data_IF_894763356582
#
_entry.id   IF_894763356582
#
_cell.length_a   1.000
_cell.length_b   1.000
_cell.length_c   1.000
_cell.angle_alpha   90.00
_cell.angle_beta   90.00
_cell.angle_gamma   90.00
#
_symmetry.space_group_name_H-M   'P 1'
#
loop_
_entity.id
_entity.type
_entity.pdbx_description
1 polymer ?
#
# COMPACT_ATOMS: atom_id res chain seq x y z
N UNK A 1 28.86 -18.00 26.83
CA UNK A 1 28.10 -16.44 26.71
C UNK A 1 28.44 -15.55 26.95
N UNK A 2 28.46 -14.11 26.38
CA UNK A 2 29.09 -12.95 26.42
C UNK A 2 28.12 -12.04 27.64
N UNK A 3 28.40 -11.04 28.57
CA UNK A 3 27.72 -10.77 29.10
C UNK A 3 26.93 -9.69 28.44
N UNK A 4 26.88 -9.53 27.36
CA UNK A 4 26.54 -8.36 26.54
C UNK A 4 25.21 -9.28 26.24
N UNK A 5 25.30 -10.79 25.58
CA UNK A 5 23.91 -11.51 25.13
C UNK A 5 23.05 -12.02 26.24
N UNK A 6 23.65 -12.19 27.51
CA UNK A 6 22.68 -12.32 28.76
C UNK A 6 21.85 -10.94 29.12
N UNK A 7 22.55 -9.92 28.76
CA UNK A 7 22.02 -8.68 28.99
C UNK A 7 20.37 -8.27 28.09
N UNK A 8 20.75 -8.40 26.56
CA UNK A 8 20.13 -8.52 25.59
C UNK A 8 18.66 -9.64 25.97
N UNK A 9 19.02 -10.76 26.06
CA UNK A 9 18.16 -11.83 27.01
C UNK A 9 17.18 -11.37 28.08
N UNK A 10 17.57 -10.65 28.55
CA UNK A 10 17.27 -10.06 29.61
C UNK A 10 16.28 -9.05 29.76
N UNK A 11 16.74 -8.25 28.98
CA UNK A 11 15.78 -6.99 28.27
C UNK A 11 14.70 -7.68 27.80
N UNK A 12 14.81 -8.71 26.65
CA UNK A 12 13.87 -9.24 25.87
C UNK A 12 12.87 -9.97 26.87
N UNK A 13 13.27 -10.87 27.74
CA UNK A 13 12.41 -11.60 28.83
C UNK A 13 11.46 -10.41 29.90
N UNK A 14 11.86 -9.17 29.87
CA UNK A 14 11.83 -7.85 30.65
C UNK A 14 10.43 -7.31 30.09
N UNK A 15 9.73 -7.18 28.44
CA UNK A 15 9.50 -6.81 27.75
C UNK A 15 7.47 -7.62 28.39
N UNK A 16 6.90 -6.66 29.25
CA UNK A 16 5.77 -7.41 29.79
C UNK A 16 5.09 -7.75 28.36
N UNK A 17 4.34 -8.50 27.99
CA UNK A 17 3.15 -8.25 27.10
C UNK A 17 2.37 -7.06 27.74
N UNK A 18 1.96 -6.03 27.23
CA UNK A 18 0.69 -5.32 27.32
C UNK A 18 -0.11 -5.43 27.00
N UNK A 19 -1.13 -6.13 28.70
CA UNK A 19 -2.31 -6.47 28.31
C UNK A 19 -3.60 -5.49 28.26
N UNK A 20 -3.44 -5.11 27.16
CA UNK A 20 -4.52 -4.04 26.70
C UNK A 20 -5.97 -5.12 26.47
N UNK A 21 -6.37 -4.25 27.79
CA UNK A 21 -7.76 -5.32 28.07
C UNK A 21 -8.81 -4.51 27.12
N UNK A 22 -8.98 -3.14 27.06
CA UNK A 22 -9.82 -1.81 26.90
C UNK A 22 -8.88 -0.63 25.92
N UNK A 23 -9.98 -0.64 25.43
CA UNK A 23 -9.29 1.26 24.82
C UNK A 23 -9.22 2.69 25.42
N UNK A 24 -9.53 2.13 26.74
CA UNK A 24 -9.24 3.16 27.92
C UNK A 24 -7.79 3.19 28.48
N UNK A 25 -6.63 2.11 28.04
CA UNK A 25 -5.58 1.66 28.89
C UNK A 25 -4.70 2.18 27.71
N UNK A 26 -5.08 3.04 26.71
CA UNK A 26 -3.94 3.43 25.59
C UNK A 26 -3.81 5.01 26.09
N UNK A 27 -2.69 4.85 26.35
CA UNK A 27 -2.07 6.55 27.07
C UNK A 27 -1.28 7.30 25.91
N UNK A 28 -1.13 6.51 24.77
CA UNK A 28 -0.02 7.64 23.72
C UNK A 28 -1.16 7.03 22.45
N UNK A 29 -1.13 7.27 21.19
CA UNK A 29 -0.73 7.43 19.69
C UNK A 29 -0.19 7.94 19.22
N UNK A 30 0.64 7.41 18.35
CA UNK A 30 1.70 7.82 17.89
C UNK A 30 1.26 7.38 16.43
N UNK A 31 0.78 8.36 15.63
CA UNK A 31 0.55 8.72 13.98
C UNK A 31 1.52 8.62 13.01
N UNK A 32 2.04 7.53 12.29
CA UNK A 32 3.04 7.49 11.33
C UNK A 32 2.20 7.83 9.83
N UNK A 33 2.41 8.73 9.40
CA UNK A 33 1.30 9.21 7.85
C UNK A 33 2.57 8.63 6.93
N UNK A 34 2.06 7.90 5.91
CA UNK A 34 2.87 7.64 4.80
C UNK A 34 2.12 8.46 3.77
N UNK A 35 2.88 8.90 2.69
CA UNK A 35 2.59 9.61 1.50
C UNK A 35 2.06 8.93 0.24
N UNK A 36 1.18 9.05 -0.81
CA UNK A 36 1.26 8.81 -2.17
C UNK A 36 1.36 7.50 -2.23
N UNK A 37 0.95 6.40 -1.44
CA UNK A 37 0.93 5.29 -1.68
C UNK A 37 -0.61 4.32 -1.81
N UNK A 38 -1.16 3.66 -2.74
CA UNK A 38 -2.48 2.93 -2.48
C UNK A 38 -1.91 1.69 -1.90
N UNK A 39 -2.96 1.25 -0.96
CA UNK A 39 -2.99 0.00 -0.10
C UNK A 39 -2.26 -0.97 -1.03
N UNK A 40 -2.98 -1.39 -2.17
CA UNK A 40 -3.09 -2.23 -3.17
C UNK A 40 -1.35 -2.27 -4.02
N UNK A 41 -0.64 -1.33 -3.72
CA UNK A 41 0.63 -1.29 -4.39
C UNK A 41 1.59 -1.89 -3.42
N UNK A 42 1.65 -1.50 -2.12
CA UNK A 42 2.33 -2.09 -1.43
C UNK A 42 1.86 -3.83 -0.90
N UNK A 43 0.59 -3.47 -0.15
CA UNK A 43 0.35 -4.61 -0.28
C UNK A 43 -0.48 -6.06 -0.64
N UNK A 44 -0.94 -5.43 -1.66
CA UNK A 44 -2.20 -6.24 -2.54
C UNK A 44 -1.52 -7.67 -2.64
N UNK A 45 0.01 -7.89 -3.13
CA UNK A 45 0.34 -9.68 -2.79
C UNK A 45 0.16 -10.43 -1.24
N UNK A 46 0.03 -9.17 -0.28
CA UNK A 46 0.04 -9.99 1.26
C UNK A 46 -0.81 -11.10 0.86
N UNK A 47 -0.70 -11.78 2.16
CA UNK A 47 -1.17 -12.63 2.66
C UNK A 47 -2.29 -12.75 3.77
N UNK A 48 -3.60 -12.81 3.76
CA UNK A 48 -4.78 -12.15 4.62
C UNK A 48 -5.02 -10.99 4.52
N UNK A 49 -4.66 -10.12 3.62
CA UNK A 49 -5.95 -9.35 2.64
C UNK A 49 -6.45 -9.96 1.26
N UNK A 50 -7.61 -9.17 1.04
CA UNK A 50 -8.22 -9.06 0.01
C UNK A 50 -7.01 -9.35 -1.41
N UNK A 51 -6.53 -8.15 -1.57
CA UNK A 51 -5.51 -8.24 -2.84
C UNK A 51 -5.99 -8.63 -4.07
N UNK A 52 -5.13 -8.81 -4.37
CA UNK A 52 -5.17 -8.93 -5.76
C UNK A 52 -5.79 -10.71 -6.59
N UNK A 53 -6.07 -11.71 -5.60
CA UNK A 53 -5.86 -12.92 -5.21
C UNK A 53 -7.76 -12.89 -4.69
N UNK A 54 -7.97 -12.25 -4.47
CA UNK A 54 -9.47 -12.32 -3.88
C UNK A 54 -10.57 -12.32 -4.97
N UNK A 55 -11.82 -13.72 -4.94
CA UNK A 55 -12.66 -14.51 -5.83
C UNK A 55 -13.63 -12.83 -6.29
N UNK A 56 -13.87 -12.86 -4.86
CA UNK A 56 -15.08 -11.69 -5.04
C UNK A 56 -14.59 -10.42 -5.83
N UNK A 57 -13.54 -9.55 -5.63
CA UNK A 57 -12.80 -8.70 -6.59
C UNK A 57 -13.35 -8.10 -7.92
N UNK A 58 -13.67 -7.13 -8.54
CA UNK A 58 -14.17 -6.93 -9.42
C UNK A 58 -13.18 -6.90 -10.55
N UNK A 59 -13.15 -7.81 -11.68
CA UNK A 59 -11.89 -8.50 -12.83
C UNK A 59 -10.80 -6.83 -12.86
N UNK A 60 -9.75 -7.29 -12.16
CA UNK A 60 -8.59 -5.95 -12.05
C UNK A 60 -8.42 -5.83 -13.95
N UNK A 61 -8.70 -6.01 -15.18
CA UNK A 61 -8.38 -5.43 -16.10
C UNK A 61 -8.81 -4.03 -16.09
N UNK A 62 -7.53 -3.09 -16.52
CA UNK A 62 -7.68 -1.74 -16.55
C UNK A 62 -7.95 -2.21 -18.39
N UNK A 63 -8.43 -0.64 -18.65
CA UNK A 63 -8.51 -0.49 -20.27
C UNK A 63 -7.43 0.05 -20.52
N UNK A 64 -7.08 -0.63 -22.09
CA UNK A 64 -6.00 0.47 -22.91
C UNK A 64 -6.50 0.63 -23.66
N UNK A 65 -5.83 1.88 -24.33
CA UNK A 65 -6.16 1.58 -25.80
C UNK A 65 -4.88 1.79 -27.09
N UNK A 66 -4.73 2.38 -28.21
CA UNK A 66 -3.54 2.43 -29.10
C UNK A 66 -2.52 3.49 -28.88
N UNK A 67 -3.21 4.20 -27.93
CA UNK A 67 -1.54 5.03 -26.91
C UNK A 67 -0.79 4.40 -26.28
N UNK A 68 -1.01 3.60 -25.37
CA UNK A 68 -0.17 2.57 -24.97
C UNK A 68 -0.23 1.30 -25.33
N UNK A 69 -0.78 0.68 -25.83
CA UNK A 69 -0.50 -0.50 -26.50
C UNK A 69 -1.42 -1.31 -27.46
N UNK A 70 -0.73 -1.70 -29.05
CA UNK A 70 -1.14 -2.03 -30.19
C UNK A 70 -1.58 -3.78 -29.94
N UNK A 71 -1.14 -4.25 -28.76
CA UNK A 71 -1.49 -5.90 -28.74
C UNK A 71 -2.42 -6.36 -27.76
N UNK A 72 -2.92 -5.16 -26.97
CA UNK A 72 -3.66 -5.78 -26.19
C UNK A 72 -4.40 -4.91 -25.37
N UNK A 73 -6.76 -4.87 -25.42
CA UNK A 73 -7.16 -3.97 -24.80
C UNK A 73 -7.22 -3.47 -23.81
N UNK A 74 -6.61 -4.61 -22.56
CA UNK A 74 -6.23 -4.69 -21.18
C UNK A 74 -4.70 -4.76 -20.64
N UNK A 75 -4.55 -4.21 -19.25
CA UNK A 75 -3.58 -3.92 -18.50
C UNK A 75 -4.34 -4.70 -17.30
N UNK A 76 -3.24 -5.54 -16.85
CA UNK A 76 -3.82 -6.17 -15.16
C UNK A 76 -2.45 -5.35 -14.46
N UNK A 77 -3.00 -5.32 -12.72
CA UNK A 77 -1.51 -5.33 -12.01
C UNK A 77 -0.88 -5.70 -12.35
N UNK A 78 0.74 -5.23 -12.27
CA UNK A 78 1.99 -5.54 -12.29
C UNK A 78 2.66 -5.34 -11.56
N UNK A 79 4.18 -6.33 -11.37
CA UNK A 79 5.23 -6.21 -10.59
C UNK A 79 5.80 -4.71 -11.25
N UNK A 80 6.03 -3.76 -10.56
CA UNK A 80 7.13 -2.81 -10.45
C UNK A 80 8.42 -3.20 -11.22
N UNK A 81 9.30 -4.07 -10.63
CA UNK A 81 10.26 -4.44 -10.57
C UNK A 81 10.76 -5.48 -11.31
N UNK A 82 9.77 -5.52 -12.58
CA UNK A 82 9.75 -6.60 -13.30
C UNK A 82 11.08 -6.99 -14.14
N UNK A 83 11.76 -5.72 -14.80
CA UNK A 83 12.70 -5.68 -15.73
C UNK A 83 13.96 -5.74 -14.93
N UNK A 84 13.80 -5.89 -13.39
CA UNK A 84 15.33 -5.86 -12.35
C UNK A 84 16.12 -4.24 -12.97
N UNK A 85 17.18 -4.18 -12.18
CA UNK A 85 18.19 -2.88 -11.96
C UNK A 85 19.22 -3.25 -11.34
N UNK A 86 20.28 -2.38 -10.94
CA UNK A 86 21.34 -2.71 -10.46
C UNK A 86 21.31 -2.76 -9.08
N UNK A 87 19.60 -2.25 -8.78
CA UNK A 87 19.22 -2.02 -7.20
C UNK A 87 17.55 -2.52 -7.18
N UNK A 88 17.15 -2.65 -6.13
CA UNK A 88 15.85 -2.87 -6.06
C UNK A 88 15.25 -1.98 -5.93
N UNK A 89 15.57 -0.61 -5.02
CA UNK A 89 14.79 0.58 -4.81
C UNK A 89 14.87 1.51 -6.20
N UNK A 90 15.17 0.83 -7.42
CA UNK A 90 15.19 2.10 -8.42
C UNK A 90 13.95 2.66 -9.15
N UNK A 91 12.92 2.22 -8.06
CA UNK A 91 11.51 2.43 -8.67
C UNK A 91 10.83 3.42 -7.77
N UNK A 92 11.88 4.10 -6.65
CA UNK A 92 11.54 4.75 -5.84
C UNK A 92 11.37 5.82 -5.81
N UNK A 93 12.20 6.30 -7.45
CA UNK A 93 12.48 7.32 -8.24
C UNK A 93 11.50 7.81 -9.26
N UNK A 94 10.24 6.54 -9.44
CA UNK A 94 10.22 6.21 -11.01
C UNK A 94 8.88 7.41 -10.51
N UNK A 95 8.55 7.68 -12.13
CA UNK A 95 7.21 8.12 -12.42
C UNK A 95 6.28 8.15 -11.78
N UNK A 96 5.06 8.97 -11.20
CA UNK A 96 4.09 8.16 -10.87
C UNK A 96 2.83 8.54 -11.42
N UNK A 97 1.95 8.30 -10.55
CA UNK A 97 0.04 8.41 -11.53
C UNK A 97 -0.07 10.59 -10.85
N UNK A 98 -0.38 10.60 -11.27
CA UNK A 98 -1.63 11.62 -10.55
C UNK A 98 -2.38 11.55 -9.17
N UNK A 99 -2.16 12.35 -8.09
CA UNK A 99 -2.90 12.82 -7.19
C UNK A 99 -3.85 13.44 -6.82
N UNK A 100 -4.35 14.40 -8.21
CA UNK A 100 -5.47 15.06 -8.06
C UNK A 100 -7.01 14.52 -8.30
N UNK A 101 -7.61 15.26 -7.86
CA UNK A 101 -9.15 15.03 -7.78
C UNK A 101 -9.72 14.47 -8.55
N UNK A 102 -9.62 15.52 -9.83
CA UNK A 102 -10.24 14.66 -11.22
C UNK A 102 -9.72 13.93 -11.50
N UNK A 103 -8.24 13.33 -12.04
CA UNK A 103 -6.97 12.39 -12.88
C UNK A 103 -7.85 11.03 -11.91
N UNK A 104 -8.02 11.14 -10.41
CA UNK A 104 -8.51 10.34 -9.93
C UNK A 104 -9.85 9.53 -9.67
N UNK A 105 -11.08 10.44 -9.95
CA UNK A 105 -12.33 10.42 -10.33
C UNK A 105 -12.44 9.44 -12.00
N UNK A 106 -11.60 10.25 -12.57
CA UNK A 106 -11.69 9.58 -14.30
C UNK A 106 -11.09 8.23 -14.20
N UNK A 107 -10.06 8.22 -13.15
CA UNK A 107 -9.54 6.45 -13.15
C UNK A 107 -10.24 5.71 -12.75
N UNK A 108 -11.26 6.39 -11.69
CA UNK A 108 -12.03 5.28 -10.51
C UNK A 108 -13.17 4.97 -11.75
N UNK A 109 -13.49 6.05 -12.63
CA UNK A 109 -14.89 5.54 -13.68
C UNK A 109 -16.12 5.04 -12.99
N UNK A 110 -16.69 5.81 -12.36
CA UNK A 110 -17.95 5.45 -11.69
C UNK A 110 -17.76 4.57 -10.85
N UNK A 111 -17.24 4.50 -10.32
CA UNK A 111 -16.84 2.81 -9.14
C UNK A 111 -16.64 1.60 -10.02
N UNK A 112 -16.41 1.84 -11.53
CA UNK A 112 -16.23 0.49 -12.11
C UNK A 112 -14.83 0.11 -11.74
N UNK A 113 -13.57 1.49 -11.19
CA UNK A 113 -12.53 1.02 -11.04
C UNK A 113 -11.41 0.45 -11.86
N UNK A 114 -11.71 0.51 -13.81
CA UNK A 114 -11.00 -0.22 -14.31
C UNK A 114 -10.02 1.18 -15.57
N UNK A 115 -10.28 2.08 -15.37
CA UNK A 115 -9.55 3.21 -15.52
C UNK A 115 -8.60 3.78 -15.63
N UNK A 116 -7.59 3.06 -14.61
CA UNK A 116 -6.58 3.76 -13.73
C UNK A 116 -5.43 3.77 -15.01
N UNK A 117 -5.37 2.37 -16.10
CA UNK A 117 -4.22 2.86 -16.83
C UNK A 117 -4.17 4.41 -17.76
N UNK A 118 -5.41 4.69 -18.27
CA UNK A 118 -5.68 5.85 -19.29
C UNK A 118 -6.32 6.71 -18.94
N UNK A 119 -6.79 6.68 -17.70
CA UNK A 119 -7.42 8.18 -16.59
C UNK A 119 -6.17 8.43 -15.91
N UNK A 120 -5.68 7.88 -15.33
CA UNK A 120 -4.39 8.08 -14.87
C UNK A 120 -2.86 7.51 -15.36
N UNK A 121 -2.33 6.87 -15.00
CA UNK A 121 -1.08 6.37 -15.72
C UNK A 121 -1.11 4.47 -15.47
N UNK A 122 -0.26 3.79 -16.19
CA UNK A 122 -0.09 2.67 -16.19
C UNK A 122 0.92 2.27 -14.60
N UNK A 123 1.32 2.70 -14.61
CA UNK A 123 1.89 3.34 -12.78
C UNK A 123 1.59 2.73 -11.93
N UNK A 124 0.40 3.54 -11.71
CA UNK A 124 -0.98 3.17 -10.81
C UNK A 124 -1.46 1.91 -10.22
N UNK A 125 -1.67 1.36 -11.00
CA UNK A 125 -1.42 -0.37 -10.82
C UNK A 125 -0.48 -1.07 -11.11
N UNK A 126 1.17 -0.61 -10.74
CA UNK A 126 1.91 -1.48 -10.54
C UNK A 126 1.83 -2.12 -8.89
N UNK A 127 2.61 -2.98 -8.44
CA UNK A 127 2.61 -3.09 -7.09
C UNK A 127 4.16 -3.67 -6.60
N UNK A 128 4.47 -3.89 -5.33
CA UNK A 128 5.49 -4.15 -4.63
C UNK A 128 5.35 -5.71 -4.23
N UNK A 129 6.49 -6.58 -3.77
CA UNK A 129 6.07 -7.57 -3.56
C UNK A 129 7.02 -7.95 -1.65
N UNK A 130 6.73 -8.62 -1.12
CA UNK A 130 7.56 -8.61 0.01
C UNK A 130 8.89 -8.25 0.19
N UNK A 131 9.51 -8.65 -0.93
CA UNK A 131 10.71 -8.29 -1.22
C UNK A 131 11.62 -7.58 -1.49
N UNK A 132 10.71 -6.54 -2.03
CA UNK A 132 11.05 -4.78 -2.11
C UNK A 132 10.90 -3.98 -0.96
N UNK A 133 9.46 -4.28 -0.20
CA UNK A 133 9.39 -3.66 0.72
C UNK A 133 9.30 -4.58 2.40
N UNK A 134 10.63 -5.19 2.69
CA UNK A 134 10.77 -5.95 3.53
C UNK A 134 10.26 -5.91 5.26
N UNK A 135 10.43 -4.47 5.32
CA UNK A 135 9.74 -3.47 6.91
C UNK A 135 8.37 -3.29 6.71
N UNK A 136 8.34 -2.80 5.78
CA UNK A 136 6.56 -2.49 5.85
C UNK A 136 5.59 -4.09 5.42
N UNK A 137 5.87 -4.86 5.32
CA UNK A 137 5.67 -6.44 5.18
C UNK A 137 5.72 -6.90 6.71
N UNK A 138 7.04 -6.96 7.11
CA UNK A 138 6.81 -7.39 8.87
C UNK A 138 6.06 -6.27 9.70
N UNK A 139 6.05 -5.61 9.94
CA UNK A 139 4.88 -4.61 10.12
C UNK A 139 3.28 -5.21 9.99
N UNK A 140 2.89 -4.96 8.92
CA UNK A 140 1.81 -5.51 8.61
C UNK A 140 1.65 -6.44 8.79
N UNK A 141 2.26 -8.14 8.76
CA UNK A 141 2.24 -9.50 8.77
C UNK A 141 2.40 -9.41 10.64
N UNK A 142 2.83 -8.79 11.40
CA UNK A 142 3.01 -9.02 12.70
C UNK A 142 1.78 -8.33 13.64
N UNK A 143 0.81 -7.24 12.53
CA UNK A 143 0.11 -6.27 13.62
C UNK A 143 -1.15 -6.20 12.79
N UNK A 144 -2.21 -5.92 13.26
CA UNK A 144 -3.43 -6.02 12.93
C UNK A 144 -3.48 -4.47 11.60
N UNK A 145 -3.61 -5.01 10.46
CA UNK A 145 -3.80 -4.30 9.27
C UNK A 145 -5.40 -4.45 8.55
N UNK A 146 -5.78 -2.67 8.32
CA UNK A 146 -7.29 -2.53 7.78
C UNK A 146 -6.87 -2.42 6.06
N UNK A 147 -7.75 -3.63 5.53
CA UNK A 147 -7.71 -3.51 4.18
C UNK A 147 -8.01 -2.52 2.90
N UNK A 148 -9.76 -1.86 4.02
CA UNK A 148 -11.32 -1.35 3.67
C UNK A 148 -11.10 0.24 3.49
N UNK A 149 -10.16 0.99 4.01
CA UNK A 149 -10.49 2.08 3.76
C UNK A 149 -10.51 2.93 2.45
N UNK A 150 -10.95 3.67 2.10
CA UNK A 150 -10.67 4.24 0.96
C UNK A 150 -11.40 6.24 0.80
N UNK A 151 -9.96 6.60 0.04
CA UNK A 151 -9.53 7.81 -0.07
C UNK A 151 -9.47 8.60 -1.15
N UNK A 152 -9.64 9.16 -2.11
CA UNK A 152 -9.63 9.80 -3.11
C UNK A 152 -9.08 11.56 -2.88
N UNK A 153 -8.18 12.01 -3.45
CA UNK A 153 -7.68 13.31 -3.49
C UNK A 153 -6.09 13.34 -3.23
N UNK A 154 -5.83 14.80 -3.32
CA UNK A 154 -4.66 14.75 -2.88
C UNK A 154 -4.15 14.75 -1.09
N UNK A 155 -2.95 14.86 -0.93
CA UNK A 155 -2.22 14.80 0.13
C UNK A 155 -2.59 15.64 1.20
N UNK A 156 -2.74 17.16 0.94
CA UNK A 156 -3.69 18.39 1.92
C UNK A 156 -4.80 17.93 2.27
N UNK A 157 -5.65 17.39 1.27
CA UNK A 157 -7.44 17.38 1.37
C UNK A 157 -7.43 16.15 2.72
N UNK A 158 -6.46 15.30 2.27
CA UNK A 158 -6.31 14.08 2.93
C UNK A 158 -5.37 14.24 4.65
N UNK A 159 -4.82 14.99 5.01
CA UNK A 159 -4.77 15.49 5.99
C UNK A 159 -5.40 16.29 6.68
N UNK A 160 -5.88 17.22 6.12
CA UNK A 160 -6.45 18.12 6.55
C UNK A 160 -8.27 17.53 7.26
N UNK A 161 -8.77 15.87 6.48
CA UNK A 161 -9.67 15.20 6.81
C UNK A 161 -9.06 14.78 8.41
N UNK A 162 -8.01 13.95 7.94
CA UNK A 162 -7.79 13.03 9.25
C UNK A 162 -7.84 13.66 10.50
N UNK A 163 -6.71 15.03 10.60
CA UNK A 163 -7.09 15.99 11.78
C UNK A 163 -8.61 16.73 12.44
N UNK A 164 -9.47 16.54 11.29
CA UNK A 164 -10.55 17.66 11.80
C UNK A 164 -11.96 16.98 11.87
N UNK A 165 -11.63 15.61 11.30
CA UNK A 165 -12.83 14.99 10.82
C UNK A 165 -13.21 13.92 12.67
N UNK A 166 -13.35 14.84 13.63
CA UNK A 166 -14.76 14.45 14.83
C UNK A 166 -15.82 14.91 14.71
#
# INVERSE_FOLDING_TARGET
>A
MSPMAQTMLATLAAASTAYAGSIADIEHVVLFMQENRAFDHYFGTMAGVRGFKDPNTKNWKQMVNGSLSNVTDSLLPWYLNAEGGSWNEATQCMSAGDNGWDTNHDALNADLNNNWALGNTPWSIGYYTRKDLPNHFAIAEGWTVGDMGKSLGRTCPLDARLLTSV
#
